data_IF_557520347452
#
_entry.id   IF_557520347452
#
_cell.length_a   1.000
_cell.length_b   1.000
_cell.length_c   1.000
_cell.angle_alpha   90.00
_cell.angle_beta   90.00
_cell.angle_gamma   90.00
#
_symmetry.space_group_name_H-M   'P 1'
#
loop_
_entity.id
_entity.type
_entity.pdbx_description
1 polymer ?
#
# COMPACT_ATOMS: atom_id res chain seq x y z
N UNK A 1 18.01 37.67 24.65
CA UNK A 1 16.94 38.69 24.86
C UNK A 1 15.89 37.65 24.78
N UNK A 2 15.40 37.32 25.90
CA UNK A 2 14.35 36.41 25.35
C UNK A 2 12.82 36.63 23.85
N UNK A 3 13.13 36.06 22.80
CA UNK A 3 12.11 36.53 21.84
C UNK A 3 10.70 35.65 23.07
N UNK A 4 9.65 36.70 23.27
CA UNK A 4 8.55 36.11 23.50
C UNK A 4 7.78 35.18 22.40
N UNK A 5 7.73 33.67 22.93
CA UNK A 5 7.42 32.94 22.09
C UNK A 5 5.42 33.71 22.23
N UNK A 6 5.16 33.32 20.68
CA UNK A 6 3.93 33.56 20.33
C UNK A 6 3.14 33.14 20.71
N UNK A 7 1.87 33.82 21.05
CA UNK A 7 0.46 32.75 22.14
C UNK A 7 0.00 31.80 21.20
N UNK A 8 -1.06 31.05 21.83
CA UNK A 8 -1.74 30.44 20.78
C UNK A 8 -2.19 30.61 19.82
N UNK A 9 -1.83 29.69 18.66
CA UNK A 9 -2.13 30.38 17.10
C UNK A 9 -3.44 29.07 16.86
N UNK A 10 -5.21 30.30 16.88
CA UNK A 10 -6.13 29.16 15.96
C UNK A 10 -5.95 28.87 14.72
N UNK A 11 -7.01 27.84 14.40
CA UNK A 11 -6.54 27.53 12.96
C UNK A 11 -8.13 26.91 12.60
N UNK A 12 -8.87 27.22 11.45
CA UNK A 12 -10.43 27.03 11.16
C UNK A 12 -9.89 26.34 9.27
N UNK A 13 -10.36 25.09 9.26
CA UNK A 13 -10.37 24.60 7.71
C UNK A 13 -11.92 24.29 7.22
N UNK A 14 -12.39 24.24 6.19
CA UNK A 14 -13.59 24.05 5.72
C UNK A 14 -12.80 23.00 4.17
N UNK A 15 -13.42 22.03 3.88
CA UNK A 15 -13.34 21.68 2.86
C UNK A 15 -14.75 20.55 2.12
N UNK A 16 -14.72 21.45 0.80
CA UNK A 16 -15.85 20.37 0.06
C UNK A 16 -15.06 20.17 -1.51
N UNK A 17 -15.24 18.94 -1.50
CA UNK A 17 -15.24 18.09 -2.80
C UNK A 17 -16.42 17.32 -3.38
N UNK A 18 -16.37 17.51 -4.74
CA UNK A 18 -16.99 16.36 -5.44
C UNK A 18 -16.08 15.76 -6.75
N UNK A 19 -16.42 14.34 -6.99
CA UNK A 19 -15.94 13.52 -8.07
C UNK A 19 -17.00 13.23 -8.90
N UNK A 20 -16.92 13.22 -10.16
CA UNK A 20 -17.59 12.63 -10.92
C UNK A 20 -16.77 11.56 -11.95
N UNK A 21 -17.34 10.11 -12.07
CA UNK A 21 -16.42 9.10 -12.54
C UNK A 21 -17.54 8.47 -13.59
N UNK A 22 -17.36 8.35 -14.82
CA UNK A 22 -18.08 7.93 -15.79
C UNK A 22 -17.53 6.36 -16.56
N UNK A 23 -17.76 5.23 -16.31
CA UNK A 23 -16.98 4.15 -17.36
C UNK A 23 -17.85 3.42 -17.70
N UNK A 24 -17.49 2.86 -19.03
CA UNK A 24 -17.94 1.78 -19.91
C UNK A 24 -17.15 0.97 -19.93
N UNK A 25 -17.21 -0.49 -19.73
CA UNK A 25 -16.51 -1.68 -20.05
C UNK A 25 -17.55 -2.88 -20.61
N UNK A 26 -16.84 -3.27 -21.89
CA UNK A 26 -17.38 -4.40 -22.97
C UNK A 26 -17.02 -5.53 -22.05
N UNK A 27 -17.73 -6.65 -22.19
CA UNK A 27 -17.38 -7.56 -22.20
C UNK A 27 -17.47 -8.73 -23.00
N UNK A 28 -16.83 -9.23 -24.02
CA UNK A 28 -16.78 -9.84 -25.19
C UNK A 28 -17.21 -11.20 -24.81
N UNK A 29 -17.99 -11.60 -24.72
CA UNK A 29 -18.50 -13.31 -24.47
C UNK A 29 -19.36 -13.79 -25.58
N UNK A 30 -18.73 -15.25 -25.91
CA UNK A 30 -20.01 -15.64 -26.95
C UNK A 30 -20.17 -14.66 -28.24
N UNK A 31 -19.32 -13.95 -28.95
CA UNK A 31 -19.44 -12.83 -29.48
C UNK A 31 -20.54 -11.68 -29.54
N UNK A 32 -21.12 -11.71 -28.42
CA UNK A 32 -21.85 -9.97 -27.69
C UNK A 32 -21.05 -9.91 -27.12
N UNK A 33 -20.84 -8.31 -27.05
CA UNK A 33 -19.99 -7.21 -26.01
C UNK A 33 -21.16 -6.67 -25.26
N UNK A 34 -22.26 -6.87 -24.56
CA UNK A 34 -22.60 -6.04 -23.28
C UNK A 34 -22.11 -4.78 -22.68
N UNK A 35 -22.43 -4.10 -22.95
CA UNK A 35 -22.02 -2.84 -22.05
C UNK A 35 -22.28 -3.10 -20.78
N UNK A 36 -21.21 -2.97 -19.93
CA UNK A 36 -21.37 -2.65 -17.96
C UNK A 36 -20.97 -1.57 -17.55
N UNK A 37 -21.99 -0.43 -17.62
CA UNK A 37 -22.05 1.00 -16.96
C UNK A 37 -21.85 0.91 -15.16
N UNK A 38 -20.60 1.75 -15.61
CA UNK A 38 -20.46 1.99 -13.80
C UNK A 38 -19.88 3.73 -13.69
N UNK A 39 -20.79 4.22 -12.62
CA UNK A 39 -21.55 5.52 -12.02
C UNK A 39 -20.78 5.60 -11.34
N UNK A 40 -19.70 6.66 -10.98
CA UNK A 40 -19.58 6.65 -9.19
C UNK A 40 -19.61 8.78 -9.32
N UNK A 41 -20.61 9.05 -8.16
CA UNK A 41 -20.61 10.25 -7.66
C UNK A 41 -20.43 10.71 -6.29
N UNK A 42 -19.11 10.63 -6.27
CA UNK A 42 -18.69 11.16 -5.13
C UNK A 42 -18.59 12.67 -4.39
N UNK A 43 -19.24 12.61 -3.14
CA UNK A 43 -18.87 14.12 -2.28
C UNK A 43 -18.28 13.83 -1.16
N UNK A 44 -17.89 14.52 -0.83
CA UNK A 44 -16.66 14.65 0.67
C UNK A 44 -17.29 16.08 1.24
N UNK A 45 -17.66 16.55 2.65
CA UNK A 45 -16.89 17.73 3.20
C UNK A 45 -16.58 17.33 4.74
N UNK A 46 -16.09 18.29 5.05
CA UNK A 46 -15.10 18.59 5.95
C UNK A 46 -15.26 19.92 6.89
N UNK A 47 -14.97 20.11 8.67
CA UNK A 47 -15.10 21.47 8.75
C UNK A 47 -13.94 20.85 10.19
N UNK A 48 -13.15 21.72 10.61
CA UNK A 48 -11.90 21.41 11.42
C UNK A 48 -12.05 22.82 12.04
N UNK A 49 -11.70 22.69 13.55
CA UNK A 49 -11.27 23.97 14.44
C UNK A 49 -9.99 23.38 15.13
N UNK A 50 -8.85 24.41 15.33
CA UNK A 50 -7.81 23.92 16.13
C UNK A 50 -7.47 24.99 16.72
N UNK A 51 -6.30 24.58 17.69
CA UNK A 51 -5.44 25.79 18.27
C UNK A 51 -4.11 25.02 18.81
N UNK A 52 -2.91 25.63 18.21
CA UNK A 52 -1.54 25.57 18.81
C UNK A 52 -0.88 26.49 19.51
N UNK A 53 -0.12 25.85 20.48
CA UNK A 53 0.72 27.10 21.34
C UNK A 53 1.60 26.85 22.20
N UNK A 54 2.32 27.13 23.34
CA UNK A 54 2.95 26.93 23.75
C UNK A 54 2.21 26.23 25.19
N UNK A 55 2.59 25.80 26.12
CA UNK A 55 1.77 25.12 27.21
C UNK A 55 2.67 26.10 28.53
N UNK A 56 3.84 25.79 29.00
CA UNK A 56 4.94 26.72 29.49
C UNK A 56 6.03 26.50 29.38
N UNK A 57 7.32 26.87 29.71
CA UNK A 57 8.41 27.02 29.18
C UNK A 57 9.65 25.65 30.21
N UNK A 58 10.17 25.19 29.54
CA UNK A 58 11.58 23.93 30.39
C UNK A 58 12.75 24.76 30.18
N UNK A 59 13.65 24.44 30.40
CA UNK A 59 15.23 24.89 30.24
C UNK A 59 15.21 24.29 28.93
N UNK A 60 14.95 23.21 28.20
CA UNK A 60 15.19 22.72 27.08
C UNK A 60 14.41 23.40 25.90
N UNK A 61 13.15 24.62 26.35
CA UNK A 61 12.28 24.93 25.32
C UNK A 61 10.70 24.99 25.94
N UNK A 62 10.24 25.32 24.96
CA UNK A 62 8.74 25.51 25.45
C UNK A 62 8.11 23.70 25.18
N UNK A 63 7.22 23.57 26.14
CA UNK A 63 6.60 22.12 25.95
C UNK A 63 5.32 22.98 25.53
N UNK A 64 4.96 22.33 24.68
CA UNK A 64 3.80 22.62 23.05
C UNK A 64 2.70 21.67 23.20
N UNK A 65 1.41 22.45 23.00
CA UNK A 65 0.41 21.59 22.75
C UNK A 65 -0.60 22.13 21.57
N UNK A 66 -0.68 20.55 20.37
CA UNK A 66 -2.14 21.06 19.54
C UNK A 66 -3.10 20.40 19.74
N UNK A 67 -4.21 20.74 19.65
CA UNK A 67 -5.89 20.34 19.44
C UNK A 67 -6.47 20.48 18.78
N UNK A 68 -7.48 19.98 18.80
CA UNK A 68 -8.17 20.39 17.53
C UNK A 68 -9.20 19.08 17.83
N UNK A 69 -10.84 19.46 16.30
CA UNK A 69 -11.66 18.79 16.38
C UNK A 69 -12.41 19.39 15.39
N UNK A 70 -13.11 18.02 14.62
CA UNK A 70 -13.86 18.31 13.47
C UNK A 70 -15.08 17.27 13.02
N UNK A 71 -15.69 17.24 11.78
CA UNK A 71 -16.53 17.05 11.59
C UNK A 71 -16.40 16.58 9.95
N UNK A 72 -16.35 15.22 9.30
CA UNK A 72 -16.39 14.76 7.94
C UNK A 72 -17.77 14.06 7.74
N UNK A 73 -18.08 14.30 6.67
CA UNK A 73 -19.11 13.45 5.97
C UNK A 73 -18.73 12.97 4.28
N UNK A 74 -18.84 11.84 4.06
CA UNK A 74 -18.16 11.21 2.46
C UNK A 74 -19.68 10.65 2.34
N UNK A 75 -20.48 11.17 1.22
CA UNK A 75 -21.59 10.50 0.50
C UNK A 75 -20.80 9.72 -1.04
N UNK A 76 -20.91 8.42 -1.16
CA UNK A 76 -20.96 7.94 -2.42
C UNK A 76 -22.20 7.94 -3.07
N UNK A 77 -22.43 7.94 -4.46
CA UNK A 77 -23.96 7.83 -4.99
C UNK A 77 -23.34 6.82 -6.04
N UNK A 78 -23.61 5.13 -6.43
CA UNK A 78 -22.99 4.77 -7.11
C UNK A 78 -23.98 3.93 -8.47
N UNK A 79 -23.74 3.81 -9.40
CA UNK A 79 -24.53 2.53 -10.66
C UNK A 79 -22.99 1.76 -10.97
N UNK A 80 -23.30 0.66 -10.44
CA UNK A 80 -22.76 -0.54 -10.85
C UNK A 80 -23.59 -1.48 -11.82
N UNK A 81 -23.37 -2.15 -13.08
CA UNK A 81 -23.74 -3.05 -13.55
C UNK A 81 -25.55 -3.25 -13.49
N UNK A 82 -25.79 -1.70 -13.57
CA UNK A 82 -27.66 -1.61 -13.41
C UNK A 82 -27.62 -1.28 -11.81
N UNK A 83 -27.05 -1.54 -11.03
CA UNK A 83 -27.44 -1.64 -9.16
C UNK A 83 -27.31 0.33 -8.98
N UNK A 84 -27.93 0.26 -8.34
CA UNK A 84 -27.89 1.91 -7.72
C UNK A 84 -27.64 1.72 -5.73
N UNK A 85 -27.07 2.40 -5.20
CA UNK A 85 -26.06 2.72 -4.07
C UNK A 85 -26.35 3.95 -4.07
N UNK A 86 -26.07 4.04 -2.82
CA UNK A 86 -26.00 5.69 -2.38
C UNK A 86 -25.31 6.05 -0.40
N UNK A 87 -24.55 5.03 -0.07
CA UNK A 87 -24.35 5.22 0.96
C UNK A 87 -23.70 6.77 1.57
N UNK A 88 -23.92 6.65 3.08
CA UNK A 88 -23.16 8.18 3.47
C UNK A 88 -22.68 7.50 4.80
N UNK A 89 -21.32 8.03 4.66
CA UNK A 89 -20.68 7.82 6.23
C UNK A 89 -20.26 9.58 7.19
N UNK A 90 -20.38 9.54 8.20
CA UNK A 90 -20.41 10.77 8.77
C UNK A 90 -19.05 10.05 10.04
N UNK A 91 -18.35 11.28 10.29
CA UNK A 91 -17.48 10.82 11.25
C UNK A 91 -17.14 12.21 11.91
N UNK A 92 -16.83 11.89 13.24
CA UNK A 92 -16.89 13.14 14.40
C UNK A 92 -15.38 12.85 15.30
N UNK A 93 -14.51 13.76 15.15
CA UNK A 93 -13.13 13.72 15.60
C UNK A 93 -12.51 14.39 16.83
N UNK A 94 -11.88 14.33 17.59
CA UNK A 94 -10.59 14.91 18.19
C UNK A 94 -9.74 14.51 18.57
N UNK A 95 -8.45 15.27 18.30
CA UNK A 95 -7.20 15.27 18.72
C UNK A 95 -6.26 16.15 19.48
N UNK A 96 -5.40 15.55 20.16
CA UNK A 96 -4.23 16.56 20.47
C UNK A 96 -3.16 15.85 20.76
N UNK A 97 -2.00 16.53 20.60
CA UNK A 97 -0.55 16.42 20.66
C UNK A 97 0.43 17.17 21.39
N UNK A 98 0.56 16.45 22.17
CA UNK A 98 2.01 17.16 22.89
C UNK A 98 3.48 16.95 22.79
N UNK A 99 4.17 18.37 22.54
CA UNK A 99 5.39 18.03 22.51
C UNK A 99 6.19 18.43 23.44
N UNK A 100 7.14 17.75 24.47
CA UNK A 100 7.62 18.06 25.13
C UNK A 100 9.59 18.25 25.26
N UNK A 101 10.19 19.62 25.35
CA UNK A 101 11.97 19.31 25.02
C UNK A 101 12.40 18.79 26.19
N UNK A 102 13.53 18.09 26.10
CA UNK A 102 14.09 17.53 27.64
C UNK A 102 15.58 17.74 27.68
N UNK A 103 16.36 18.00 26.11
CA UNK A 103 17.50 18.97 26.03
C UNK A 103 17.94 19.67 24.82
N UNK A 104 18.60 20.84 24.97
CA UNK A 104 18.53 21.32 23.67
C UNK A 104 19.68 21.64 23.31
N UNK A 105 20.46 21.80 21.74
CA UNK A 105 21.70 22.48 21.70
C UNK A 105 22.15 23.27 22.79
N UNK A 106 21.63 24.91 23.04
CA UNK A 106 22.03 25.64 24.01
C UNK A 106 22.03 25.54 25.49
N UNK A 107 21.55 24.44 26.04
CA UNK A 107 22.55 24.00 27.18
C UNK A 107 23.46 23.25 27.51
N UNK A 108 23.91 23.07 26.24
CA UNK A 108 25.36 22.64 26.48
C UNK A 108 25.39 21.28 26.86
N UNK A 109 24.95 20.51 27.13
CA UNK A 109 25.00 19.46 28.00
C UNK A 109 25.81 18.44 27.04
N UNK A 110 26.55 17.60 28.13
CA UNK A 110 27.30 16.60 27.44
C UNK A 110 26.19 15.54 27.32
N UNK A 111 26.37 14.43 25.80
CA UNK A 111 26.18 13.41 25.62
C UNK A 111 24.27 14.07 25.40
N UNK A 112 24.08 14.84 25.95
CA UNK A 112 22.39 15.03 25.36
C UNK A 112 22.35 16.42 24.58
N UNK A 113 22.71 16.42 23.76
CA UNK A 113 23.03 17.56 22.59
C UNK A 113 21.03 17.68 21.65
N UNK A 114 20.36 16.55 22.41
CA UNK A 114 19.22 17.38 21.69
C UNK A 114 18.20 15.91 22.37
N UNK A 115 16.99 16.14 23.55
CA UNK A 115 16.33 15.38 23.79
C UNK A 115 14.84 15.42 23.45
N UNK A 116 13.60 15.15 23.07
CA UNK A 116 12.06 15.13 23.38
C UNK A 116 11.39 14.00 23.37
N UNK A 117 10.26 13.97 24.00
CA UNK A 117 9.08 12.97 23.35
C UNK A 117 7.93 14.03 23.02
N UNK A 118 6.67 13.15 22.18
CA UNK A 118 5.73 13.39 21.71
C UNK A 118 4.99 12.40 22.10
N UNK A 119 3.67 12.92 22.28
CA UNK A 119 2.85 12.15 22.83
C UNK A 119 1.15 12.54 22.06
N UNK A 120 0.32 11.86 21.27
CA UNK A 120 -0.64 12.19 20.26
C UNK A 120 -1.69 10.89 20.67
N UNK A 121 -3.24 11.62 21.09
CA UNK A 121 -4.17 10.96 20.70
C UNK A 121 -5.04 11.43 19.89
N UNK A 122 -5.80 10.74 19.30
CA UNK A 122 -6.86 10.90 18.24
C UNK A 122 -8.14 10.20 18.82
N UNK A 123 -9.26 10.48 19.10
CA UNK A 123 -10.87 9.75 18.97
C UNK A 123 -11.23 10.20 17.67
N UNK A 124 -12.00 9.24 17.38
CA UNK A 124 -12.99 9.08 15.85
C UNK A 124 -14.15 8.33 16.25
N UNK A 125 -15.12 8.85 16.12
CA UNK A 125 -16.69 8.56 15.68
C UNK A 125 -17.47 7.92 14.63
N UNK A 126 -17.51 7.15 14.34
CA UNK A 126 -18.06 6.77 13.17
C UNK A 126 -19.48 6.58 12.94
N UNK A 127 -20.11 7.05 11.82
CA UNK A 127 -21.71 6.83 11.79
C UNK A 127 -21.64 5.33 12.01
N UNK A 128 -21.15 4.41 11.51
CA UNK A 128 -21.27 3.12 10.78
C UNK A 128 -20.23 2.14 11.26
N UNK A 129 -19.32 2.26 11.79
CA UNK A 129 -18.43 1.51 13.01
C UNK A 129 -18.03 1.71 14.39
N UNK A 130 -19.01 2.85 14.86
CA UNK A 130 -18.24 3.20 16.34
C UNK A 130 -17.48 4.17 16.33
N UNK A 131 -16.73 4.27 17.67
CA UNK A 131 -15.67 5.05 17.99
C UNK A 131 -14.29 3.97 17.82
N UNK A 132 -13.51 4.71 17.67
CA UNK A 132 -11.76 4.24 17.69
C UNK A 132 -10.80 5.83 18.12
N UNK A 133 -10.07 4.49 19.16
CA UNK A 133 -9.01 5.47 19.57
C UNK A 133 -7.23 4.97 18.98
N UNK A 134 -6.64 6.26 18.92
CA UNK A 134 -5.41 6.23 18.06
C UNK A 134 -4.28 6.63 18.99
N UNK A 135 -3.63 6.04 19.91
CA UNK A 135 -2.34 6.94 20.57
C UNK A 135 -1.13 6.56 19.78
N UNK A 136 -0.78 7.63 19.81
CA UNK A 136 1.25 7.77 19.46
C UNK A 136 2.35 8.27 20.24
N UNK A 137 3.22 7.55 20.55
CA UNK A 137 4.43 8.04 20.91
C UNK A 137 5.75 7.96 20.40
N UNK A 138 6.36 9.14 20.83
CA UNK A 138 7.59 8.84 20.00
C UNK A 138 8.95 9.87 20.97
N UNK A 139 9.83 9.45 21.05
CA UNK A 139 11.15 10.05 21.24
C UNK A 139 12.35 9.84 20.51
N UNK A 140 13.12 10.99 20.86
CA UNK A 140 14.30 11.46 19.95
C UNK A 140 15.61 11.53 20.99
N UNK A 141 16.20 11.33 21.04
CA UNK A 141 17.70 11.35 21.27
C UNK A 141 18.74 11.66 20.67
N UNK A 142 19.49 13.00 20.74
CA UNK A 142 20.82 12.86 20.12
C UNK A 142 21.72 13.57 21.14
N UNK A 143 22.64 12.33 20.83
CA UNK A 143 23.73 12.74 22.15
C UNK A 143 24.80 13.99 21.95
N UNK A 144 24.60 13.90 20.35
CA UNK A 144 26.02 14.71 19.55
C UNK A 144 25.45 15.17 18.66
N UNK A 145 25.98 16.03 17.94
CA UNK A 145 25.39 16.77 16.56
C UNK A 145 25.29 15.77 15.90
N UNK A 146 25.90 14.90 14.82
CA UNK A 146 26.28 13.76 14.75
C UNK A 146 25.21 12.28 14.25
N UNK A 147 24.56 12.47 15.64
CA UNK A 147 24.02 11.20 15.54
C UNK A 147 22.41 11.53 16.53
N UNK A 148 21.28 11.16 15.71
CA UNK A 148 20.10 10.85 15.99
C UNK A 148 19.50 9.78 16.11
N UNK A 149 18.59 9.13 17.72
CA UNK A 149 18.36 8.12 17.85
C UNK A 149 16.85 8.25 17.65
N UNK A 150 16.20 7.59 17.22
CA UNK A 150 14.54 8.02 17.03
C UNK A 150 13.92 6.56 17.98
N UNK A 151 12.34 6.42 18.83
CA UNK A 151 11.75 5.18 18.81
C UNK A 151 10.49 6.02 18.51
N UNK A 152 9.39 5.25 17.91
CA UNK A 152 7.95 5.47 18.09
C UNK A 152 7.20 4.53 18.05
N UNK A 153 5.98 4.16 18.79
CA UNK A 153 5.15 3.19 19.02
C UNK A 153 3.71 4.13 18.78
N UNK A 154 2.49 3.65 17.72
CA UNK A 154 1.50 3.87 17.69
C UNK A 154 0.91 3.18 16.92
N UNK A 155 -0.88 3.50 17.38
CA UNK A 155 -1.97 2.60 16.82
C UNK A 155 -1.87 3.27 15.36
N UNK A 156 -2.96 2.97 14.47
CA UNK A 156 -3.36 3.23 13.38
C UNK A 156 -4.81 2.39 12.63
N UNK A 157 -5.20 2.98 12.19
CA UNK A 157 -6.88 2.12 11.50
C UNK A 157 -7.13 2.63 10.14
N UNK A 158 -7.88 1.64 9.26
CA UNK A 158 -8.31 2.28 7.89
C UNK A 158 -10.16 1.60 8.11
N UNK A 159 -10.59 2.31 7.59
CA UNK A 159 -12.44 2.02 7.27
C UNK A 159 -12.23 1.57 5.69
N UNK A 160 -12.95 0.46 5.64
CA UNK A 160 -13.11 -0.27 4.58
C UNK A 160 -14.04 0.83 4.14
N UNK A 161 -13.76 0.77 2.38
CA UNK A 161 -14.17 2.27 1.61
C UNK A 161 -15.77 1.85 1.26
N UNK A 162 -16.18 2.34 1.50
CA UNK A 162 -18.04 2.67 0.84
C UNK A 162 -18.31 1.98 -0.18
N UNK A 163 -17.08 1.84 -1.32
CA UNK A 163 -17.30 0.88 -2.24
C UNK A 163 -16.89 -0.59 -2.03
N UNK A 164 -16.15 -1.01 -0.83
CA UNK A 164 -15.85 -2.74 -0.40
C UNK A 164 -16.86 -2.71 0.43
N UNK A 165 -17.94 -2.17 1.01
CA UNK A 165 -18.73 -2.58 1.50
C UNK A 165 -19.99 -2.25 0.94
N UNK A 166 -20.47 -1.87 -0.26
CA UNK A 166 -21.90 -1.93 -0.77
C UNK A 166 -21.83 -1.85 -2.24
N UNK A 167 -20.85 -1.72 -2.41
CA UNK A 167 -20.84 -2.55 -4.15
C UNK A 167 -21.06 -4.01 -4.43
N UNK A 168 -20.70 -4.42 -3.51
CA UNK A 168 -21.82 -6.02 -3.52
C UNK A 168 -20.54 -6.74 -4.72
N UNK A 169 -20.95 -8.29 -4.28
CA UNK A 169 -19.59 -9.75 -5.08
C UNK A 169 -20.52 -9.91 -6.11
N UNK A 170 -19.64 -10.45 -7.10
CA UNK A 170 -19.82 -11.44 -8.84
C UNK A 170 -19.44 -12.58 -8.18
N UNK A 171 -20.75 -13.31 -9.04
CA UNK A 171 -20.13 -14.83 -9.56
C UNK A 171 -19.90 -15.02 -10.66
N UNK A 172 -18.57 -16.05 -10.86
CA UNK A 172 -17.83 -16.08 -12.17
C UNK A 172 -18.01 -17.56 -11.67
N UNK A 173 -18.54 -18.39 -12.97
CA UNK A 173 -17.97 -19.95 -13.09
C UNK A 173 -16.30 -20.16 -14.19
N UNK A 174 -15.68 -20.75 -13.56
CA UNK A 174 -14.46 -21.45 -13.78
C UNK A 174 -14.24 -22.79 -14.66
N UNK A 175 -13.14 -23.06 -14.79
CA UNK A 175 -12.86 -24.62 -15.46
C UNK A 175 -11.82 -24.52 -14.01
N UNK A 176 -12.12 -26.38 -13.85
CA UNK A 176 -10.98 -26.26 -12.81
C UNK A 176 -9.21 -27.15 -13.71
N UNK A 177 -9.46 -25.86 -14.38
CA UNK A 177 -7.77 -26.06 -15.29
C UNK A 177 -6.71 -25.60 -14.01
N UNK A 178 -5.81 -26.71 -14.79
CA UNK A 178 -4.48 -26.68 -13.94
C UNK A 178 -4.16 -27.44 -12.67
N UNK A 179 -5.57 -28.30 -12.75
CA UNK A 179 -5.77 -29.38 -11.28
C UNK A 179 -5.15 -30.87 -11.55
N UNK A 180 -4.97 -31.07 -13.44
CA UNK A 180 -4.66 -32.61 -13.69
C UNK A 180 -5.92 -33.09 -13.64
N UNK A 181 -5.33 -34.63 -13.60
CA UNK A 181 -6.65 -35.49 -13.00
C UNK A 181 -7.41 -35.52 -11.99
N UNK A 182 -6.89 -34.77 -11.14
CA UNK A 182 -7.48 -34.75 -9.77
C UNK A 182 -9.09 -34.77 -9.90
N UNK A 183 -9.87 -33.62 -10.48
CA UNK A 183 -11.06 -33.52 -11.14
C UNK A 183 -11.37 -34.01 -12.59
N UNK A 184 -12.85 -34.80 -12.48
CA UNK A 184 -13.40 -35.34 -13.31
C UNK A 184 -12.92 -34.04 -14.80
N UNK A 185 -12.91 -34.69 -15.67
CA UNK A 185 -13.16 -34.10 -17.24
C UNK A 185 -14.26 -33.14 -17.25
N UNK A 186 -14.35 -31.32 -17.23
CA UNK A 186 -15.15 -31.00 -18.07
C UNK A 186 -15.81 -30.30 -16.44
N UNK A 187 -14.99 -30.48 -15.38
CA UNK A 187 -15.76 -30.37 -13.78
C UNK A 187 -15.42 -28.12 -13.95
N UNK A 188 -16.22 -27.78 -12.95
CA UNK A 188 -16.55 -26.66 -13.26
C UNK A 188 -16.12 -25.96 -11.54
N UNK A 189 -16.26 -24.67 -11.27
CA UNK A 189 -16.33 -24.28 -9.90
C UNK A 189 -16.68 -22.86 -10.00
N UNK A 190 -17.97 -22.43 -9.20
CA UNK A 190 -18.39 -21.08 -8.88
C UNK A 190 -17.31 -20.16 -7.74
N UNK A 191 -16.95 -18.90 -8.53
CA UNK A 191 -15.84 -18.37 -7.23
C UNK A 191 -16.60 -16.73 -7.13
N UNK A 192 -17.26 -16.84 -5.86
CA UNK A 192 -17.49 -15.37 -5.73
C UNK A 192 -16.56 -14.03 -5.09
N UNK A 193 -16.39 -13.30 -5.92
CA UNK A 193 -15.62 -12.18 -5.98
C UNK A 193 -15.94 -10.88 -5.66
N UNK A 194 -15.22 -10.10 -4.75
CA UNK A 194 -15.12 -8.54 -4.65
C UNK A 194 -16.14 -8.45 -3.18
N UNK A 195 -16.36 -7.37 -2.97
CA UNK A 195 -17.05 -6.10 -1.85
C UNK A 195 -17.97 -7.31 -1.06
N UNK A 196 -17.67 -7.05 0.83
CA UNK A 196 -18.82 -8.00 1.39
C UNK A 196 -19.00 -6.61 2.30
N UNK A 197 -20.28 -6.64 2.35
CA UNK A 197 -21.06 -5.61 3.79
C UNK A 197 -20.53 -5.96 4.75
N UNK A 198 -20.06 -6.69 5.41
CA UNK A 198 -19.76 -7.37 6.65
C UNK A 198 -18.47 -7.01 7.10
N UNK A 199 -17.48 -5.86 6.02
CA UNK A 199 -16.39 -6.04 6.41
C UNK A 199 -16.37 -4.92 7.46
N UNK A 200 -15.12 -4.93 8.21
CA UNK A 200 -15.07 -3.68 9.73
C UNK A 200 -13.71 -2.99 9.41
N UNK A 201 -13.54 -2.33 10.55
CA UNK A 201 -12.29 -1.64 10.06
C UNK A 201 -11.10 -2.47 10.59
N UNK A 202 -10.04 -2.03 9.49
CA UNK A 202 -8.48 -2.44 9.58
C UNK A 202 -7.87 -1.70 10.71
N UNK A 203 -7.23 -2.31 11.69
CA UNK A 203 -6.47 -1.91 12.63
C UNK A 203 -5.12 -2.16 12.63
N UNK A 204 -3.86 -1.30 12.97
CA UNK A 204 -2.47 -1.87 13.19
C UNK A 204 -1.86 -0.68 14.49
N UNK A 205 -0.71 -1.46 15.23
CA UNK A 205 0.07 -1.36 15.70
C UNK A 205 1.68 -1.57 14.88
N UNK A 206 2.35 0.26 15.14
CA UNK A 206 3.65 -0.06 14.60
C UNK A 206 4.36 0.52 15.95
N UNK A 207 5.75 -0.04 15.75
CA UNK A 207 7.03 0.37 16.10
C UNK A 207 8.23 0.40 15.22
N UNK A 208 8.91 1.88 15.47
CA UNK A 208 9.97 1.90 14.72
C UNK A 208 10.82 2.42 15.30
N UNK A 209 12.05 1.99 15.30
CA UNK A 209 13.12 2.35 15.75
C UNK A 209 14.10 2.61 14.99
N UNK A 210 14.75 4.00 14.95
CA UNK A 210 15.65 4.65 13.61
C UNK A 210 16.62 5.30 14.31
N UNK A 211 17.85 5.48 13.29
CA UNK A 211 18.99 6.09 13.81
C UNK A 211 19.55 7.10 12.17
N UNK A 212 19.82 8.25 12.17
CA UNK A 212 20.18 9.36 11.59
C UNK A 212 21.71 9.57 11.91
N UNK A 213 23.16 9.50 11.06
CA UNK A 213 24.27 9.23 11.40
C UNK A 213 24.91 10.26 9.96
N UNK A 214 25.36 11.42 10.50
CA UNK A 214 26.09 12.49 9.91
C UNK A 214 27.47 12.59 10.11
N UNK A 215 28.65 11.86 9.79
CA UNK A 215 29.86 12.46 10.64
C UNK A 215 30.58 13.50 10.00
N UNK A 216 29.75 13.79 8.76
CA UNK A 216 30.49 14.99 7.85
C UNK A 216 29.43 15.13 7.14
N UNK A 217 29.68 16.61 6.62
CA UNK A 217 28.86 17.38 5.55
C UNK A 217 28.44 16.97 4.60
N UNK A 218 29.72 15.63 4.12
CA UNK A 218 29.98 15.18 3.11
C UNK A 218 28.55 13.53 3.07
N UNK A 219 28.50 12.59 4.55
CA UNK A 219 27.72 11.22 4.51
C UNK A 219 27.04 11.87 5.25
N UNK A 220 25.93 10.97 4.73
CA UNK A 220 24.63 10.68 5.27
C UNK A 220 24.40 9.19 5.40
N UNK A 221 23.52 8.79 7.13
CA UNK A 221 23.58 7.12 6.85
C UNK A 221 22.50 7.26 7.51
N UNK A 222 20.78 6.81 7.06
CA UNK A 222 19.50 6.84 7.95
C UNK A 222 19.25 5.03 7.80
N UNK A 223 18.94 4.99 8.69
CA UNK A 223 18.70 3.10 8.98
C UNK A 223 17.58 3.21 10.53
N UNK A 224 16.99 2.27 9.76
CA UNK A 224 15.38 1.92 10.71
C UNK A 224 15.22 0.50 10.48
N UNK A 225 14.63 -0.20 11.95
CA UNK A 225 14.01 -1.10 12.45
C UNK A 225 12.66 -1.18 12.46
N UNK A 226 12.11 -2.00 12.38
CA UNK A 226 10.33 -1.74 11.88
C UNK A 226 9.51 -3.19 12.39
N UNK A 227 8.60 -2.54 12.88
CA UNK A 227 7.37 -3.83 13.22
C UNK A 227 6.03 -3.09 12.89
N UNK A 228 4.96 -3.62 11.88
CA UNK A 228 3.64 -3.27 12.24
C UNK A 228 2.81 -4.35 11.93
N UNK A 229 2.23 -5.18 13.16
CA UNK A 229 1.27 -5.65 13.39
C UNK A 229 -0.50 -5.18 12.83
N UNK A 230 -0.64 -5.77 11.86
CA UNK A 230 -1.82 -5.38 11.97
C UNK A 230 -3.43 -6.99 12.29
N UNK A 231 -4.23 -6.23 12.42
CA UNK A 231 -5.82 -6.98 12.45
C UNK A 231 -6.70 -6.68 11.82
N UNK A 232 -7.72 -7.51 11.56
CA UNK A 232 -8.71 -7.15 10.65
C UNK A 232 -8.65 -6.60 9.58
N UNK A 233 -7.28 -7.18 8.76
CA UNK A 233 -7.17 -6.18 7.51
C UNK A 233 -7.80 -6.60 6.54
N UNK A 234 -8.67 -5.64 5.85
CA UNK A 234 -9.68 -6.44 4.95
C UNK A 234 -9.07 -5.99 3.22
N UNK A 235 -9.44 -7.84 2.77
CA UNK A 235 -8.28 -8.05 1.46
C UNK A 235 -9.41 -9.41 1.07
N UNK A 236 -9.44 -9.42 -0.16
CA UNK A 236 -9.30 -10.98 -0.64
C UNK A 236 -8.54 -12.16 0.39
N UNK A 237 -9.30 -13.07 0.28
CA UNK A 237 -8.35 -14.26 1.15
C UNK A 237 -7.15 -14.94 0.51
N UNK A 238 -7.42 -14.82 -0.78
CA UNK A 238 -6.33 -14.86 -1.91
C UNK A 238 -6.20 -14.19 -2.89
N UNK A 239 -4.59 -14.21 -3.97
CA UNK A 239 -4.63 -13.41 -5.11
C UNK A 239 -4.71 -14.22 -5.74
N UNK A 240 -5.69 -15.37 -6.27
CA UNK A 240 -5.71 -15.78 -7.21
C UNK A 240 -6.26 -17.85 -6.67
N UNK A 241 -7.47 -17.69 -7.27
CA UNK A 241 -8.51 -18.71 -7.06
C UNK A 241 -7.04 -19.94 -7.74
N UNK A 242 -6.49 -19.90 -8.47
CA UNK A 242 -5.78 -21.35 -8.82
C UNK A 242 -4.80 -21.81 -7.82
N UNK A 243 -5.32 -23.33 -7.13
CA UNK A 243 -4.59 -24.08 -5.96
C UNK A 243 -5.16 -24.00 -4.77
N UNK A 244 -6.14 -23.11 -4.78
CA UNK A 244 -7.32 -22.91 -3.78
C UNK A 244 -7.95 -24.51 -3.30
N UNK A 245 -8.25 -25.22 -4.25
CA UNK A 245 -9.22 -26.39 -4.36
C UNK A 245 -8.34 -27.56 -3.51
N UNK A 246 -7.31 -27.36 -3.31
CA UNK A 246 -6.30 -28.13 -2.63
C UNK A 246 -5.28 -27.50 -1.85
N UNK A 247 -5.43 -26.60 -1.35
CA UNK A 247 -4.99 -25.83 -0.24
C UNK A 247 -5.59 -26.08 1.18
N UNK A 248 -5.03 -26.63 2.10
CA UNK A 248 -5.63 -26.58 3.23
C UNK A 248 -5.96 -25.32 3.88
N UNK A 249 -5.34 -24.17 3.65
CA UNK A 249 -5.54 -23.15 4.60
C UNK A 249 -6.76 -22.41 3.44
N UNK A 250 -7.16 -23.10 2.57
CA UNK A 250 -8.58 -22.25 2.29
C UNK A 250 -9.51 -23.17 2.14
N UNK A 251 -9.91 -24.48 3.04
CA UNK A 251 -10.83 -25.33 3.34
C UNK A 251 -11.90 -24.99 3.82
N UNK A 252 -12.19 -23.65 4.97
CA UNK A 252 -13.23 -23.02 5.53
C UNK A 252 -13.80 -22.09 4.15
N UNK A 253 -13.17 -21.68 3.31
CA UNK A 253 -13.52 -20.82 2.04
C UNK A 253 -14.23 -21.73 0.86
N UNK A 254 -13.96 -23.11 1.26
CA UNK A 254 -14.70 -24.01 0.18
C UNK A 254 -15.49 -25.18 0.55
N UNK A 255 -16.97 -25.04 -0.30
CA UNK A 255 -18.07 -25.76 -0.08
C UNK A 255 -18.21 -26.84 -1.72
N UNK A 256 -17.00 -27.99 -1.12
CA UNK A 256 -17.21 -28.75 -2.37
C UNK A 256 -18.61 -29.39 -2.17
N UNK A 257 -19.11 -29.92 -3.56
CA UNK A 257 -20.10 -30.61 -3.86
C UNK A 257 -21.25 -29.90 -3.56
N UNK A 258 -21.49 -28.33 -3.61
CA UNK A 258 -22.17 -27.71 -3.01
C UNK A 258 -23.87 -28.11 -3.48
N UNK A 259 -25.11 -28.00 -2.85
CA UNK A 259 -26.06 -28.00 -3.51
C UNK A 259 -26.72 -27.13 -4.33
N UNK A 260 -27.35 -27.55 -5.48
CA UNK A 260 -28.09 -26.88 -6.62
C UNK A 260 -28.91 -25.70 -6.46
N UNK A 261 -29.40 -25.74 -5.03
CA UNK A 261 -29.79 -24.45 -3.69
C UNK A 261 -29.36 -23.56 -3.44
N UNK A 262 -27.94 -24.07 -2.80
CA UNK A 262 -26.73 -23.81 -2.61
C UNK A 262 -26.37 -22.44 -3.87
N UNK A 263 -25.87 -23.05 -4.92
CA UNK A 263 -25.77 -22.24 -6.16
C UNK A 263 -26.48 -21.43 -6.75
N UNK A 264 -27.58 -21.78 -6.51
CA UNK A 264 -28.90 -20.86 -6.88
C UNK A 264 -28.78 -19.36 -6.39
N UNK A 265 -28.92 -20.09 -4.48
CA UNK A 265 -28.99 -18.61 -3.44
C UNK A 265 -27.72 -17.92 -4.07
N UNK A 266 -26.79 -18.70 -3.97
CA UNK A 266 -25.25 -17.41 -4.08
C UNK A 266 -25.54 -16.64 -5.22
N UNK A 267 -25.68 -17.47 -6.51
CA UNK A 267 -25.94 -16.28 -7.64
C UNK A 267 -27.11 -15.25 -7.69
N UNK A 268 -28.42 -15.39 -7.33
CA UNK A 268 -29.57 -14.76 -7.28
C UNK A 268 -28.77 -13.39 -6.13
N UNK A 269 -28.01 -14.13 -4.92
CA UNK A 269 -27.77 -13.21 -3.98
C UNK A 269 -26.45 -12.24 -4.23
N UNK A 270 -25.85 -12.28 -5.38
CA UNK A 270 -25.04 -11.42 -6.33
C UNK A 270 -25.13 -10.29 -6.74
N UNK A 271 -24.49 -9.34 -6.89
CA UNK A 271 -24.96 -8.07 -7.63
C UNK A 271 -24.83 -8.36 -9.18
N UNK A 272 -23.77 -8.85 -9.51
CA UNK A 272 -24.03 -8.83 -11.50
C UNK A 272 -24.20 -10.60 -11.57
N UNK A 273 -24.97 -10.73 -12.88
CA UNK A 273 -25.11 -11.89 -12.97
C UNK A 273 -23.94 -12.84 -13.47
N UNK A 274 -23.92 -13.96 -13.04
CA UNK A 274 -23.03 -15.07 -13.15
C UNK A 274 -22.02 -15.05 -14.81
N UNK A 275 -21.20 -14.49 -14.14
CA UNK A 275 -20.48 -14.41 -15.47
C UNK A 275 -19.98 -15.83 -15.56
N UNK A 276 -19.66 -16.49 -17.26
CA UNK A 276 -19.51 -17.68 -17.39
C UNK A 276 -18.13 -17.25 -18.14
N UNK A 277 -16.96 -17.94 -17.80
CA UNK A 277 -15.61 -17.82 -18.51
C UNK A 277 -14.95 -19.57 -18.72
N UNK A 278 -16.09 -20.45 -19.13
CA UNK A 278 -16.44 -22.08 -20.07
C UNK A 278 -16.63 -21.59 -21.29
N UNK A 279 -16.57 -22.80 -21.75
CA UNK A 279 -16.58 -22.87 -23.09
C UNK A 279 -18.17 -23.68 -23.17
N UNK A 280 -18.53 -23.85 -21.76
CA UNK A 280 -20.02 -24.66 -22.18
C UNK A 280 -21.09 -23.99 -21.78
N UNK A 281 -22.10 -24.38 -21.51
CA UNK A 281 -23.54 -23.72 -20.35
C UNK A 281 -23.38 -24.01 -19.21
N UNK A 282 -23.66 -22.98 -18.00
CA UNK A 282 -24.03 -23.41 -16.59
C UNK A 282 -24.61 -24.78 -16.38
N UNK A 283 -24.11 -25.79 -15.81
CA UNK A 283 -24.47 -26.65 -15.30
C UNK A 283 -24.11 -27.28 -13.92
N UNK A 284 -25.17 -26.90 -12.90
CA UNK A 284 -25.15 -27.02 -11.34
C UNK A 284 -24.76 -28.67 -11.35
N UNK A 285 -24.71 -29.76 -12.38
CA UNK A 285 -23.67 -30.91 -11.25
C UNK A 285 -22.74 -30.65 -12.20
N UNK A 286 -22.23 -30.24 -13.12
CA UNK A 286 -20.49 -29.92 -12.88
C UNK A 286 -20.13 -29.49 -12.29
N UNK A 287 -20.58 -28.77 -10.92
CA UNK A 287 -20.12 -27.52 -9.97
C UNK A 287 -19.97 -28.58 -9.22
N UNK A 288 -18.27 -28.48 -8.95
CA UNK A 288 -17.75 -29.83 -7.88
C UNK A 288 -17.56 -28.45 -6.43
N UNK A 289 -17.35 -27.74 -6.26
CA UNK A 289 -17.12 -26.23 -5.78
C UNK A 289 -17.85 -25.14 -5.72
N UNK A 290 -17.86 -24.69 -4.67
CA UNK A 290 -18.20 -22.80 -4.64
C UNK A 290 -17.20 -22.31 -3.79
N UNK A 291 -16.30 -21.47 -4.23
CA UNK A 291 -15.04 -20.42 -3.38
C UNK A 291 -15.87 -19.63 -3.24
N UNK A 292 -15.60 -19.18 -1.87
CA UNK A 292 -16.19 -17.29 -1.06
C UNK A 292 -14.75 -17.03 -1.46
N UNK A 293 -14.32 -15.94 -2.31
CA UNK A 293 -13.05 -14.77 -2.75
C UNK A 293 -13.47 -13.76 -2.26
N UNK A 294 -15.00 -13.50 -1.68
CA UNK A 294 -15.00 -12.24 -1.06
C UNK A 294 -14.26 -11.57 -0.20
N UNK A 295 -14.26 -10.05 -0.19
CA UNK A 295 -13.63 -9.30 0.88
C UNK A 295 -14.08 -9.68 2.09
N UNK A 296 -13.09 -10.04 3.22
CA UNK A 296 -12.93 -10.58 4.60
C UNK A 296 -11.49 -9.75 5.21
N UNK A 297 -12.12 -9.50 6.86
CA UNK A 297 -11.56 -9.71 7.99
C UNK A 297 -10.05 -10.01 8.20
N UNK A 298 -9.21 -10.22 7.55
CA UNK A 298 -7.94 -10.63 7.88
C UNK A 298 -7.63 -10.93 9.39
N UNK A 299 -7.21 -11.93 9.95
CA UNK A 299 -7.15 -12.31 11.40
C UNK A 299 -5.52 -11.85 11.85
N UNK A 300 -4.88 -11.64 11.14
CA UNK A 300 -3.39 -10.67 11.72
C UNK A 300 -2.76 -10.90 10.10
N UNK A 301 -1.74 -9.74 10.12
CA UNK A 301 -0.77 -10.11 9.19
C UNK A 301 0.58 -9.05 10.16
N UNK A 302 1.43 -9.82 9.96
CA UNK A 302 2.82 -8.64 10.55
C UNK A 302 3.78 -8.63 9.61
N UNK A 303 4.39 -7.22 9.46
CA UNK A 303 5.34 -6.90 8.34
C UNK A 303 6.52 -6.66 9.46
N UNK A 304 7.50 -7.02 9.34
CA UNK A 304 9.06 -6.57 10.07
C UNK A 304 10.35 -6.37 9.19
N UNK A 305 10.82 -5.41 9.11
CA UNK A 305 11.53 -5.50 8.60
C UNK A 305 12.97 -3.92 9.14
N UNK A 306 13.88 -4.15 8.09
CA UNK A 306 15.21 -2.91 8.12
C UNK A 306 15.26 -2.28 6.97
N UNK A 307 15.64 -0.85 7.02
CA UNK A 307 15.56 0.37 5.80
C UNK A 307 17.30 0.51 6.08
N UNK A 308 17.99 0.79 5.13
CA UNK A 308 19.25 1.65 5.12
C UNK A 308 19.46 2.44 4.08
N UNK A 309 19.58 3.64 4.29
CA UNK A 309 19.98 4.97 3.35
C UNK A 309 21.86 5.05 3.38
N UNK A 310 21.95 5.41 2.38
CA UNK A 310 23.51 6.11 2.43
C UNK A 310 23.30 7.12 1.39
N UNK A 311 24.18 8.51 1.29
CA UNK A 311 24.18 9.78 0.76
C UNK A 311 25.13 9.83 1.34
N UNK A 312 26.40 10.16 0.20
CA UNK A 312 27.85 10.99 -0.03
C UNK A 312 28.09 11.80 -1.13
N UNK A 313 28.54 12.78 -0.83
CA UNK A 313 28.58 13.92 -1.80
C UNK A 313 30.16 14.61 -1.68
N UNK A 314 30.96 14.46 -2.86
CA UNK A 314 32.38 14.64 -3.64
C UNK A 314 32.46 15.57 -4.10
N UNK A 315 32.86 16.33 -3.78
CA UNK A 315 33.20 18.16 -4.84
C UNK A 315 34.28 17.48 -5.41
N UNK A 316 33.82 17.34 -7.03
CA UNK A 316 35.31 17.13 -8.57
C UNK A 316 35.15 18.35 -8.94
N UNK A 317 36.32 18.59 -8.59
CA UNK A 317 36.40 20.09 -9.84
C UNK A 317 35.23 21.22 -9.34
N UNK A 318 34.50 21.55 -10.59
CA UNK A 318 33.18 22.27 -10.25
C UNK A 318 32.24 21.70 -10.74
N UNK A 319 32.08 20.30 -10.05
CA UNK A 319 31.11 19.28 -10.20
C UNK A 319 30.97 18.84 -8.82
N UNK A 320 29.48 18.29 -8.92
CA UNK A 320 29.43 17.35 -7.30
C UNK A 320 29.38 16.05 -8.09
N UNK A 321 29.89 14.68 -7.75
CA UNK A 321 29.30 13.38 -7.53
C UNK A 321 28.37 13.56 -6.48
N UNK A 322 27.75 13.04 -6.28
CA UNK A 322 26.69 12.00 -5.51
C UNK A 322 26.25 10.92 -5.38
N UNK A 323 26.67 10.22 -4.49
CA UNK A 323 26.38 8.49 -4.39
C UNK A 323 25.37 8.07 -3.44
N UNK A 324 24.28 7.83 -4.05
CA UNK A 324 23.17 7.19 -3.52
C UNK A 324 23.13 5.83 -3.42
N UNK A 325 23.02 4.73 -2.15
CA UNK A 325 22.19 3.69 -2.00
C UNK A 325 21.45 3.57 -1.17
N UNK A 326 20.63 2.77 -1.40
CA UNK A 326 19.40 2.18 -0.20
C UNK A 326 18.37 0.91 -0.37
N UNK A 327 18.22 0.29 0.57
CA UNK A 327 17.86 -1.04 0.77
C UNK A 327 16.69 -1.64 1.66
N UNK A 328 15.86 -2.00 1.64
CA UNK A 328 14.81 -2.51 2.85
C UNK A 328 14.94 -4.06 2.18
N UNK A 329 14.98 -4.71 3.76
CA UNK A 329 14.67 -6.52 3.68
C UNK A 329 13.56 -6.09 4.74
N UNK A 330 12.82 -7.31 4.38
CA UNK A 330 11.63 -7.27 5.11
C UNK A 330 11.18 -8.47 4.88
N UNK A 331 10.54 -9.01 6.52
CA UNK A 331 10.14 -10.17 6.13
C UNK A 331 8.30 -9.99 6.87
N UNK A 332 6.97 -10.95 6.11
CA UNK A 332 5.93 -10.98 6.62
C UNK A 332 5.44 -12.41 6.70
N UNK A 333 4.19 -12.16 7.62
CA UNK A 333 3.62 -13.26 7.42
C UNK A 333 1.98 -13.46 7.83
N UNK A 334 1.35 -13.93 7.94
CA UNK A 334 -0.47 -13.77 7.74
C UNK A 334 -0.78 -15.36 8.19
N UNK A 335 -2.06 -14.91 9.53
CA UNK A 335 -2.92 -15.75 9.74
C UNK A 335 -4.45 -15.58 8.93
N UNK A 336 -4.78 -16.27 7.92
CA UNK A 336 -6.03 -15.87 7.54
C UNK A 336 -7.52 -15.93 8.11
N UNK A 337 -7.63 -16.64 8.57
CA UNK A 337 -8.55 -17.03 9.66
C UNK A 337 -8.45 -17.30 11.28
N UNK A 338 -9.15 -16.84 11.91
CA UNK A 338 -8.86 -17.26 13.32
C UNK A 338 -8.55 -19.19 13.44
N UNK A 339 -7.55 -19.32 14.37
CA UNK A 339 -7.18 -20.78 14.18
C UNK A 339 -6.41 -21.27 13.08
N UNK A 340 -6.81 -20.81 11.97
CA UNK A 340 -5.54 -21.37 11.03
C UNK A 340 -4.47 -21.01 11.09
N UNK A 341 -3.28 -22.01 10.07
CA UNK A 341 -1.97 -21.83 10.69
C UNK A 341 -1.41 -20.14 9.76
N UNK A 342 -0.35 -20.18 10.56
CA UNK A 342 0.12 -18.31 10.36
C UNK A 342 1.14 -19.45 8.91
N UNK A 343 1.29 -18.23 7.82
CA UNK A 343 2.34 -18.58 6.39
C UNK A 343 2.99 -17.56 6.19
N UNK A 344 3.99 -17.65 5.79
CA UNK A 344 4.67 -16.91 5.37
C UNK A 344 4.30 -15.83 4.06
N UNK A 345 4.44 -14.97 3.85
CA UNK A 345 4.08 -13.98 2.87
C UNK A 345 5.18 -13.11 1.82
N UNK A 346 5.81 -12.70 2.54
CA UNK A 346 7.11 -12.37 2.17
C UNK A 346 7.89 -13.45 1.29
N UNK A 347 8.44 -13.24 0.20
CA UNK A 347 9.42 -14.04 -0.68
C UNK A 347 8.53 -14.98 -1.66
N UNK A 348 6.83 -14.68 -1.63
CA UNK A 348 5.94 -15.23 -2.48
C UNK A 348 5.59 -14.40 -3.40
N UNK A 349 4.97 -14.50 -4.70
CA UNK A 349 4.09 -13.90 -5.48
C UNK A 349 3.23 -13.10 -5.05
N UNK A 350 2.43 -11.94 -5.53
CA UNK A 350 1.93 -10.69 -5.26
C UNK A 350 2.25 -10.30 -4.03
N UNK A 351 3.31 -10.78 -3.23
CA UNK A 351 3.72 -10.15 -1.99
C UNK A 351 5.05 -9.63 -2.10
N UNK A 352 5.63 -8.85 -1.55
CA UNK A 352 6.89 -8.43 -1.25
C UNK A 352 8.09 -9.42 -1.46
N UNK A 353 9.35 -9.43 -2.25
CA UNK A 353 10.34 -10.32 -1.85
C UNK A 353 10.59 -9.45 -0.52
N UNK A 354 11.79 -10.42 -0.07
CA UNK A 354 12.50 -10.06 1.09
C UNK A 354 13.67 -9.30 1.24
N UNK A 355 13.86 -8.63 -0.06
CA UNK A 355 14.73 -7.71 -0.17
C UNK A 355 14.72 -6.93 -1.26
N UNK A 356 14.48 -5.69 -1.68
CA UNK A 356 14.87 -4.63 -2.15
C UNK A 356 15.96 -3.36 -2.38
N UNK A 357 16.92 -3.13 -3.02
CA UNK A 357 17.44 -2.10 -3.61
C UNK A 357 17.65 -1.37 -4.92
N UNK A 358 18.33 0.41 -4.16
CA UNK A 358 18.32 1.08 -5.56
C UNK A 358 20.05 1.58 -5.08
N UNK A 359 20.95 1.46 -5.43
CA UNK A 359 22.14 2.11 -5.96
C UNK A 359 22.43 3.01 -7.00
N UNK A 360 22.95 4.43 -7.12
CA UNK A 360 23.69 4.96 -8.28
C UNK A 360 24.50 6.11 -7.95
N UNK A 361 24.69 6.56 -8.70
CA UNK A 361 26.00 8.02 -8.88
C UNK A 361 24.85 9.27 -9.66
N UNK A 362 25.29 10.32 -9.43
CA UNK A 362 24.89 11.40 -10.09
C UNK A 362 26.18 12.33 -10.15
N UNK A 363 26.80 12.47 -11.17
CA UNK A 363 27.53 13.84 -11.10
C UNK A 363 26.79 14.90 -12.65
N UNK A 364 27.52 16.55 -11.94
CA UNK A 364 27.77 17.50 -12.77
C UNK A 364 27.31 18.54 -11.86
N UNK A 365 26.67 19.15 -12.26
CA UNK A 365 26.12 20.71 -12.03
C UNK A 365 25.01 21.22 -12.38
N UNK A 366 24.21 22.52 -11.84
CA UNK A 366 23.08 22.93 -13.12
C UNK A 366 23.18 22.99 -14.67
N UNK A 367 24.30 22.77 -15.00
CA UNK A 367 24.15 22.86 -16.67
C UNK A 367 24.57 21.54 -17.12
N UNK A 368 24.63 20.79 -16.15
CA UNK A 368 24.79 19.37 -16.77
C UNK A 368 24.62 18.63 -15.91
N UNK A 369 23.96 17.18 -16.11
CA UNK A 369 23.80 16.08 -14.92
C UNK A 369 24.06 14.83 -15.95
N UNK A 370 24.48 14.00 -15.34
CA UNK A 370 24.86 12.58 -15.73
C UNK A 370 24.29 11.90 -14.13
N UNK A 371 23.39 11.04 -14.75
CA UNK A 371 22.66 9.76 -13.98
C UNK A 371 22.96 8.42 -14.02
N UNK A 372 22.94 7.19 -13.22
CA UNK A 372 23.21 6.03 -13.74
C UNK A 372 22.47 5.52 -12.14
N UNK A 373 21.72 4.50 -12.24
CA UNK A 373 20.97 3.78 -11.47
C UNK A 373 20.78 2.36 -11.22
N UNK A 374 21.09 1.63 -10.90
CA UNK A 374 20.93 0.38 -10.91
C UNK A 374 19.33 -0.01 -9.25
N UNK A 375 18.62 -0.65 -9.56
CA UNK A 375 17.56 -1.13 -8.79
C UNK A 375 17.15 -2.66 -9.09
N UNK A 376 17.74 -2.92 -7.77
CA UNK A 376 17.45 -4.43 -7.74
C UNK A 376 15.95 -5.23 -6.70
N UNK A 377 15.29 -5.98 -7.77
CA UNK A 377 13.94 -6.86 -6.86
C UNK A 377 14.78 -8.31 -6.41
N UNK A 378 14.52 -8.59 -5.37
CA UNK A 378 14.78 -9.68 -4.85
C UNK A 378 13.50 -10.78 -5.68
N UNK A 379 13.96 -12.29 -5.50
CA UNK A 379 13.00 -12.71 -6.32
C UNK A 379 12.07 -13.50 -5.69
N UNK A 380 11.32 -14.43 -6.08
CA UNK A 380 9.86 -14.70 -5.14
C UNK A 380 9.50 -16.30 -5.22
N UNK A 381 8.66 -16.87 -4.67
CA UNK A 381 8.09 -18.64 -5.12
C UNK A 381 6.86 -18.13 -5.29
N UNK A 382 6.50 -18.71 -6.48
CA UNK A 382 5.13 -19.68 -6.76
C UNK A 382 4.86 -20.78 -6.05
N UNK A 383 3.92 -21.07 -5.24
CA UNK A 383 3.05 -21.66 -4.13
C UNK A 383 1.57 -22.20 -4.27
N UNK A 384 1.33 -21.99 -5.52
CA UNK A 384 -0.04 -22.27 -6.07
C UNK A 384 -0.29 -23.47 -6.57
N UNK A 385 0.93 -24.40 -6.73
CA UNK A 385 0.67 -25.47 -7.17
C UNK A 385 1.66 -26.26 -6.32
N UNK A 386 1.56 -27.58 -6.30
CA UNK A 386 2.17 -28.87 -5.26
C UNK A 386 4.13 -28.64 -5.10
N UNK A 387 4.52 -28.31 -6.37
CA UNK A 387 5.67 -28.37 -6.32
C UNK A 387 6.01 -26.71 -6.54
N UNK A 388 6.55 -25.60 -5.72
CA UNK A 388 6.83 -24.95 -5.56
C UNK A 388 7.96 -23.86 -7.12
N UNK A 389 7.53 -23.35 -7.69
CA UNK A 389 8.46 -22.36 -8.43
C UNK A 389 9.34 -21.31 -8.11
N UNK A 390 10.43 -20.88 -8.38
CA UNK A 390 11.56 -19.73 -8.01
C UNK A 390 10.99 -19.16 -9.17
N UNK A 391 10.59 -17.98 -9.23
CA UNK A 391 10.38 -16.56 -9.70
C UNK A 391 11.89 -15.70 -9.19
N UNK A 392 12.61 -15.20 -10.45
CA UNK A 392 14.21 -14.96 -10.09
C UNK A 392 14.02 -13.48 -9.98
N UNK A 393 14.96 -12.90 -8.95
CA UNK A 393 15.55 -11.72 -9.09
C UNK A 393 15.36 -11.14 -9.99
N UNK A 394 15.33 -9.66 -10.26
CA UNK A 394 15.66 -8.72 -11.02
C UNK A 394 16.32 -7.40 -11.14
N UNK A 395 17.52 -7.21 -11.73
CA UNK A 395 17.93 -5.77 -11.92
C UNK A 395 17.90 -4.91 -13.11
N UNK A 396 17.78 -3.77 -13.35
CA UNK A 396 17.58 -2.99 -13.83
C UNK A 396 18.58 -1.79 -14.07
N UNK A 397 19.33 -1.40 -15.36
CA UNK A 397 20.19 -0.29 -15.01
C UNK A 397 19.70 1.15 -16.02
N UNK A 398 19.12 2.08 -15.01
CA UNK A 398 18.94 3.29 -15.73
C UNK A 398 19.98 4.18 -15.97
N UNK A 399 19.96 5.28 -17.12
CA UNK A 399 20.90 6.29 -17.43
C UNK A 399 20.15 7.38 -18.01
N UNK A 400 20.75 8.59 -17.45
CA UNK A 400 20.07 9.66 -18.08
C UNK A 400 21.39 10.83 -17.80
N UNK A 401 21.00 11.73 -18.58
CA UNK A 401 21.63 13.11 -19.14
C UNK A 401 20.56 13.69 -18.97
N UNK A 402 21.19 15.19 -19.05
CA UNK A 402 20.91 16.47 -18.68
C UNK A 402 21.50 17.65 -19.06
N UNK A 403 21.10 18.34 -19.80
CA UNK A 403 22.28 19.20 -20.33
C UNK A 403 21.72 20.18 -20.34
N UNK A 404 22.24 21.85 -20.01
CA UNK A 404 21.22 22.95 -20.43
C UNK A 404 22.30 23.75 -21.49
N UNK A 405 21.47 24.32 -22.52
CA UNK A 405 22.31 25.42 -23.80
C UNK A 405 21.83 26.56 -24.03
N UNK A 406 22.36 27.37 -22.40
CA UNK A 406 22.53 28.18 -22.37
C UNK A 406 21.21 29.06 -21.91
N UNK A 407 20.14 30.22 -22.68
CA UNK A 407 19.02 30.18 -22.30
C UNK A 407 18.33 30.00 -23.04
N UNK A 408 18.54 28.94 -24.18
CA UNK A 408 17.71 28.08 -24.94
C UNK A 408 16.50 27.40 -24.85
N UNK A 409 17.16 26.75 -23.49
CA UNK A 409 16.38 25.65 -22.69
C UNK A 409 17.47 24.26 -22.72
N UNK A 410 16.37 23.51 -22.36
CA UNK A 410 17.43 21.98 -21.68
C UNK A 410 17.07 20.89 -22.64
N UNK A 411 17.94 19.68 -23.01
CA UNK A 411 17.58 19.11 -23.18
C UNK A 411 17.96 17.73 -21.99
N UNK A 412 17.11 16.56 -21.76
CA UNK A 412 17.21 15.33 -21.17
C UNK A 412 17.08 14.47 -21.75
N UNK A 413 17.87 13.37 -21.73
CA UNK A 413 17.45 11.83 -22.09
C UNK A 413 17.48 10.88 -21.48
N UNK A 414 17.29 9.91 -21.38
CA UNK A 414 16.49 8.88 -20.49
C UNK A 414 16.69 7.35 -21.60
N UNK A 415 17.28 6.36 -20.51
CA UNK A 415 17.37 4.89 -21.07
C UNK A 415 17.19 4.51 -19.80
N UNK A 416 15.89 3.76 -19.79
CA UNK A 416 15.46 3.25 -18.50
C UNK A 416 15.42 1.71 -18.97
N UNK A 417 15.67 0.89 -18.26
CA UNK A 417 15.95 -0.41 -17.98
C UNK A 417 16.91 -0.98 -18.94
N UNK A 418 18.08 -0.18 -19.46
CA UNK A 418 18.65 -0.60 -20.71
C UNK A 418 19.52 -1.57 -21.76
N UNK A 419 19.38 -2.76 -20.74
CA UNK A 419 19.75 -3.90 -20.53
C UNK A 419 18.51 -5.08 -21.45
N UNK A 420 17.01 -4.38 -21.11
CA UNK A 420 16.04 -5.12 -21.49
C UNK A 420 15.45 -6.23 -20.70
N UNK A 421 15.65 -5.65 -18.97
CA UNK A 421 15.68 -7.17 -18.43
C UNK A 421 14.24 -7.72 -18.27
N UNK A 422 13.55 -8.66 -18.45
CA UNK A 422 12.10 -9.05 -18.36
C UNK A 422 11.56 -10.25 -17.20
N UNK A 423 10.75 -9.95 -17.18
CA UNK A 423 10.32 -10.40 -15.64
C UNK A 423 9.75 -12.01 -16.23
N UNK A 424 10.48 -12.96 -15.08
CA UNK A 424 10.12 -14.53 -15.69
C UNK A 424 8.32 -14.77 -15.44
N UNK A 425 7.86 -16.02 -16.41
CA UNK A 425 6.86 -15.90 -16.43
C UNK A 425 6.19 -16.85 -15.04
N UNK A 426 4.75 -16.46 -15.13
CA UNK A 426 4.39 -17.36 -13.98
C UNK A 426 3.13 -18.19 -14.27
N UNK A 427 2.59 -19.36 -13.50
CA UNK A 427 1.63 -19.72 -13.84
C UNK A 427 0.32 -19.07 -13.89
N UNK A 428 -0.99 -19.34 -15.14
CA UNK A 428 -2.14 -18.52 -15.03
C UNK A 428 -2.97 -19.56 -15.06
N UNK A 429 -4.37 -18.94 -14.95
CA UNK A 429 -5.79 -20.00 -14.54
C UNK A 429 -6.60 -19.27 -15.44
N UNK A 430 -6.19 -18.21 -15.93
CA UNK A 430 -7.24 -17.62 -16.82
C UNK A 430 -6.59 -17.18 -18.46
N UNK A 431 -7.05 -17.33 -19.34
CA UNK A 431 -6.31 -16.45 -20.75
C UNK A 431 -6.15 -15.00 -20.35
N UNK A 432 -6.93 -14.29 -19.34
CA UNK A 432 -7.17 -13.04 -18.56
C UNK A 432 -6.22 -12.80 -17.83
N UNK A 433 -5.44 -13.82 -17.24
CA UNK A 433 -4.29 -13.55 -16.00
C UNK A 433 -3.47 -12.44 -16.82
N UNK A 434 -2.48 -12.06 -16.01
CA UNK A 434 -1.02 -11.20 -15.95
C UNK A 434 -0.07 -12.20 -16.08
N UNK A 435 0.48 -12.92 -16.76
CA UNK A 435 1.45 -14.23 -17.20
C UNK A 435 2.88 -13.88 -16.32
N UNK A 436 2.80 -12.80 -15.65
CA UNK A 436 4.13 -12.54 -14.37
C UNK A 436 3.49 -12.30 -13.08
N UNK A 437 4.51 -11.89 -11.75
CA UNK A 437 4.04 -11.12 -10.95
C UNK A 437 4.32 -9.78 -11.08
N UNK A 438 3.06 -8.70 -11.63
CA UNK A 438 2.87 -7.27 -11.74
C UNK A 438 3.13 -6.71 -10.56
N UNK A 439 2.52 -7.46 -9.49
CA UNK A 439 3.39 -7.03 -8.51
C UNK A 439 4.73 -6.48 -8.15
N UNK A 440 5.40 -7.18 -8.48
CA UNK A 440 7.32 -7.01 -8.19
C UNK A 440 7.78 -6.78 -9.04
N UNK A 441 7.35 -6.88 -10.15
CA UNK A 441 8.61 -6.84 -11.54
C UNK A 441 7.68 -5.87 -12.56
N UNK A 442 8.25 -5.30 -13.63
CA UNK A 442 7.71 -4.74 -14.34
C UNK A 442 7.59 -5.25 -15.89
N UNK A 443 6.38 -5.06 -17.03
CA UNK A 443 6.25 -5.36 -17.82
C UNK A 443 7.71 -4.39 -18.98
N UNK A 444 7.95 -3.16 -18.59
CA UNK A 444 7.72 -2.30 -19.20
C UNK A 444 9.59 -3.02 -19.44
N UNK A 445 9.61 -3.02 -20.56
CA UNK A 445 11.07 -3.30 -21.37
C UNK A 445 12.34 -2.29 -20.94
N UNK A 446 13.03 -2.08 -22.62
CA UNK A 446 14.26 -0.79 -22.18
C UNK A 446 12.85 -0.04 -23.01
N UNK A 447 13.45 1.39 -22.05
CA UNK A 447 12.73 2.38 -23.00
C UNK A 447 13.21 3.79 -22.82
N UNK A 448 13.15 4.21 -23.86
CA UNK A 448 14.29 5.26 -24.31
C UNK A 448 13.32 6.62 -24.79
N UNK A 449 14.03 8.00 -23.82
CA UNK A 449 13.28 8.91 -24.14
C UNK A 449 13.61 9.96 -24.37
N UNK A 450 13.19 11.26 -25.02
CA UNK A 450 14.18 12.68 -24.83
C UNK A 450 12.89 13.69 -24.77
N UNK A 451 13.96 14.48 -23.99
CA UNK A 451 13.08 15.85 -23.68
C UNK A 451 13.53 16.83 -23.76
N UNK A 452 12.79 17.86 -24.54
CA UNK A 452 13.15 18.96 -24.84
C UNK A 452 12.19 20.51 -23.60
N UNK A 453 13.01 21.14 -23.29
CA UNK A 453 12.04 22.03 -22.63
C UNK A 453 12.63 23.29 -22.67
N UNK A 454 11.71 24.21 -22.62
CA UNK A 454 12.25 25.86 -22.84
C UNK A 454 11.58 26.49 -21.61
N UNK A 455 11.81 27.69 -20.86
CA UNK A 455 10.90 28.11 -19.93
C UNK A 455 11.08 29.71 -20.53
N UNK A 456 9.64 30.23 -20.25
CA UNK A 456 9.70 31.63 -20.99
C UNK A 456 8.99 32.61 -20.39
#
# INVERSE_FOLDING_TARGET
MRVRSPGPRPSNAGFYGTDKTYGVTQNFTNGVAPPSIRIFNNRSLSIEAGVEGPLFALPAGDVRLAAGGGWRSNHLNALIAGRAFAPTRENRYAYGELFVPLASPDQKLPFAHRASITAAMRFEDYSDSGSIVVPKLGFVYAPVPELSLGISWGKSFKMPTLNQQYSGYTPVLLSVTGYGSMFPAGSTYVYLGGPNPDVGPERSENVTLSATFRPSSRLQIVTSLFRIDYRDRVAPPFGSPLGVLTNPLFADLVTFNPSPTLLAAAIAGASDPLGNATTGPYDPANVIALIDGRDLNIASQRYQGADLSLRYRAPIGAQMLTLIASGTWLDSRQQLLPGLPVTDLAGTIFNSPHFRARGGATFGNEDFTLASFVSFTGGVTDRRRTIPVKVASVATLDLSARVKIGALGEISVNALNIFNAKPEMTAVASPSDTPFDSTNYSAVGRFLGITISRDW
#
